data_IF_212588557546
#
_entry.id   IF_212588557546
#
_cell.length_a   1.000
_cell.length_b   1.000
_cell.length_c   1.000
_cell.angle_alpha   90.00
_cell.angle_beta   90.00
_cell.angle_gamma   90.00
#
_symmetry.space_group_name_H-M   'P 1'
#
loop_
_entity.id
_entity.type
_entity.pdbx_description
1 polymer ?
#
# COMPACT_ATOMS: atom_id res chain seq x y z
N UNK A 1 -6.23 23.06 -9.33
CA UNK A 1 -6.06 21.01 -8.16
C UNK A 1 -7.64 21.11 -8.21
N UNK A 2 -7.75 19.46 -8.59
CA UNK A 2 -8.87 18.48 -8.24
C UNK A 2 -9.19 17.88 -7.00
N UNK A 3 -10.38 18.21 -6.51
CA UNK A 3 -11.09 17.42 -5.09
C UNK A 3 -10.21 16.34 -5.17
N UNK A 4 -10.10 15.56 -3.97
CA UNK A 4 -9.75 14.01 -4.00
C UNK A 4 -10.26 13.64 -2.50
N UNK A 5 -10.91 12.61 -3.16
CA UNK A 5 -11.56 12.03 -1.77
C UNK A 5 -10.77 10.28 -1.26
N UNK A 6 -10.99 10.02 -0.27
CA UNK A 6 -10.80 8.48 0.15
C UNK A 6 -12.41 7.73 -0.13
N UNK A 7 -11.99 6.97 -0.79
CA UNK A 7 -13.16 5.86 -1.22
C UNK A 7 -13.38 4.86 -0.77
N UNK A 8 -12.08 4.21 -0.07
CA UNK A 8 -11.97 3.01 0.38
C UNK A 8 -10.74 2.69 1.54
N UNK A 9 -11.49 1.95 2.70
CA UNK A 9 -10.11 1.49 3.50
C UNK A 9 -10.23 0.30 3.98
N UNK A 10 -8.71 -0.37 4.24
CA UNK A 10 -8.59 -1.29 4.28
C UNK A 10 -7.23 -1.17 5.85
N UNK A 11 -7.24 -2.89 6.41
CA UNK A 11 -6.52 -2.84 7.66
C UNK A 11 -6.28 -4.31 7.88
N UNK A 12 -4.72 -4.45 7.91
CA UNK A 12 -4.37 -5.76 8.81
C UNK A 12 -4.42 -5.95 9.95
N UNK A 13 -4.82 -7.28 11.08
CA UNK A 13 -4.84 -6.71 12.09
C UNK A 13 -3.32 -6.38 12.76
N UNK A 14 -3.02 -5.43 14.01
CA UNK A 14 -1.73 -4.89 14.25
C UNK A 14 -1.86 -6.42 15.49
N UNK A 15 -0.61 -6.48 15.57
CA UNK A 15 0.27 -7.74 16.49
C UNK A 15 1.68 -8.11 15.95
N UNK A 16 1.61 -9.30 16.69
CA UNK A 16 2.71 -10.28 16.20
C UNK A 16 1.92 -11.16 14.96
N UNK A 17 2.14 -10.70 14.28
CA UNK A 17 1.99 -12.23 13.42
C UNK A 17 3.01 -13.08 12.86
N UNK A 18 2.77 -14.00 13.27
CA UNK A 18 4.43 -15.25 12.54
C UNK A 18 3.60 -16.06 11.45
N UNK A 19 2.78 -16.06 10.53
CA UNK A 19 1.60 -16.90 9.67
C UNK A 19 2.02 -16.18 8.27
N UNK A 20 2.16 -14.48 8.49
CA UNK A 20 1.84 -13.88 6.91
C UNK A 20 3.19 -13.24 6.86
N UNK A 21 3.74 -13.65 5.60
CA UNK A 21 4.53 -12.66 5.25
C UNK A 21 4.86 -10.95 4.43
N UNK A 22 5.40 -10.16 4.86
CA UNK A 22 5.10 -8.61 4.23
C UNK A 22 4.18 -8.64 3.30
N UNK A 23 4.49 -8.76 1.61
CA UNK A 23 3.40 -8.83 0.88
C UNK A 23 2.08 -9.47 1.08
N UNK A 24 2.19 -10.35 1.94
CA UNK A 24 0.89 -11.01 2.47
C UNK A 24 -0.24 -10.27 3.15
N UNK A 25 0.37 -9.59 4.50
CA UNK A 25 0.22 -8.76 5.37
C UNK A 25 -0.58 -7.06 4.76
N UNK A 26 0.25 -7.13 3.39
CA UNK A 26 0.11 -6.02 2.52
C UNK A 26 -1.47 -6.67 1.94
N UNK A 27 -1.80 -7.04 1.27
CA UNK A 27 -2.72 -8.30 0.72
C UNK A 27 -3.95 -7.75 1.34
N UNK A 28 -3.51 -8.35 2.46
CA UNK A 28 -4.89 -8.21 3.67
C UNK A 28 -5.51 -6.88 3.19
N UNK A 29 -4.74 -5.75 4.02
CA UNK A 29 -5.09 -4.38 3.76
C UNK A 29 -5.69 -4.01 2.29
N UNK A 30 -4.98 -4.00 1.40
CA UNK A 30 -5.70 -4.32 -0.09
C UNK A 30 -6.87 -4.16 -0.71
N UNK A 31 -7.05 -6.00 -0.27
CA UNK A 31 -8.23 -6.76 -0.94
C UNK A 31 -9.43 -6.00 0.24
N UNK A 32 -9.30 -5.60 1.56
CA UNK A 32 -10.30 -5.09 2.23
C UNK A 32 -10.37 -3.67 1.38
N UNK A 33 -9.23 -2.66 1.21
CA UNK A 33 -9.85 -1.17 0.69
C UNK A 33 -10.32 -1.34 -0.76
N UNK A 34 -9.96 -2.05 -1.32
CA UNK A 34 -10.58 -2.35 -2.60
C UNK A 34 -11.97 -3.17 -2.77
N UNK A 35 -12.33 -3.89 -1.46
CA UNK A 35 -13.32 -4.21 -1.19
C UNK A 35 -14.72 -3.10 -0.78
N UNK A 36 -14.20 -2.41 0.07
CA UNK A 36 -14.63 -1.18 0.54
C UNK A 36 -14.74 -0.20 -0.11
N UNK A 37 -13.85 0.24 -1.31
CA UNK A 37 -14.53 1.24 -2.32
C UNK A 37 -15.08 0.75 -3.42
N UNK A 38 -15.56 -0.67 -3.68
CA UNK A 38 -16.31 -1.50 -4.65
C UNK A 38 -15.60 -1.37 -5.78
N UNK A 39 -14.19 -1.45 -5.91
CA UNK A 39 -13.48 -1.07 -7.26
C UNK A 39 -12.61 -2.51 -7.55
N UNK A 40 -12.27 -2.40 -9.06
CA UNK A 40 -11.40 -3.96 -8.77
C UNK A 40 -9.59 -2.99 -9.04
N UNK A 41 -8.71 -3.76 -8.76
CA UNK A 41 -7.36 -3.66 -9.10
C UNK A 41 -6.74 -2.83 -9.85
N UNK A 42 -7.74 -3.58 -11.38
CA UNK A 42 -7.64 -2.81 -12.59
C UNK A 42 -7.97 -1.43 -12.85
N UNK A 43 -8.71 -0.46 -11.90
CA UNK A 43 -8.98 0.90 -11.89
C UNK A 43 -7.97 1.92 -11.34
N UNK A 44 -6.50 1.27 -10.69
CA UNK A 44 -5.97 1.36 -9.70
C UNK A 44 -4.75 2.00 -11.25
N UNK A 45 -4.47 3.21 -11.06
CA UNK A 45 -3.44 3.90 -11.77
C UNK A 45 -1.87 3.97 -11.68
N UNK A 46 -1.65 4.13 -10.16
CA UNK A 46 -0.73 4.46 -9.45
C UNK A 46 -0.79 3.55 -7.95
N UNK A 47 0.42 3.63 -7.21
CA UNK A 47 0.44 3.09 -5.67
C UNK A 47 1.65 3.92 -4.82
N UNK A 48 0.99 4.39 -4.06
CA UNK A 48 2.63 4.53 -2.80
C UNK A 48 2.58 3.29 -1.91
N UNK A 49 3.77 2.99 -1.89
CA UNK A 49 3.97 2.38 -0.66
C UNK A 49 4.93 2.70 0.53
N UNK A 50 4.32 2.77 1.59
CA UNK A 50 5.01 3.20 2.83
C UNK A 50 5.82 1.73 3.06
N UNK A 51 6.95 2.20 3.88
CA UNK A 51 7.79 1.11 4.65
C UNK A 51 8.79 1.44 5.09
N UNK A 52 8.82 1.41 6.17
CA UNK A 52 10.26 1.67 6.97
C UNK A 52 11.32 0.58 6.69
N UNK A 53 12.56 0.63 5.75
CA UNK A 53 13.04 -0.30 5.33
C UNK A 53 14.59 -1.00 6.28
N UNK A 54 14.43 -0.55 7.26
CA UNK A 54 15.24 -0.63 8.42
C UNK A 54 14.94 -1.28 9.41
N UNK A 55 13.45 -1.80 9.29
CA UNK A 55 12.56 -3.02 10.53
C UNK A 55 11.93 -3.60 9.54
N UNK A 56 12.22 -3.70 8.62
CA UNK A 56 11.19 -4.90 7.74
C UNK A 56 11.89 -5.95 6.90
N UNK A 57 11.50 -6.94 6.90
CA UNK A 57 12.00 -8.44 6.44
C UNK A 57 12.34 -7.83 4.55
N UNK A 58 11.89 -7.06 4.24
CA UNK A 58 12.39 -6.42 2.69
C UNK A 58 12.64 -5.29 2.39
N UNK A 59 13.73 -4.46 2.43
CA UNK A 59 14.39 -3.28 1.97
C UNK A 59 13.78 -2.73 1.08
N UNK A 60 12.85 -3.04 -0.25
CA UNK A 60 12.61 -3.01 -1.52
C UNK A 60 11.13 -3.15 -1.38
N UNK A 61 9.92 -3.42 -0.95
CA UNK A 61 8.96 -4.15 -1.01
C UNK A 61 7.85 -3.22 -2.02
N UNK A 62 8.34 -2.47 -2.97
CA UNK A 62 7.07 -2.02 -3.59
C UNK A 62 6.95 -2.88 -4.84
N UNK A 63 8.12 -3.30 -5.26
CA UNK A 63 7.98 -4.53 -6.02
C UNK A 63 6.99 -5.71 -6.31
N UNK A 64 7.60 -6.48 -5.29
CA UNK A 64 7.28 -7.67 -4.38
C UNK A 64 5.55 -7.26 -3.77
N UNK A 65 5.20 -6.06 -3.51
CA UNK A 65 3.71 -5.73 -2.83
C UNK A 65 3.20 -5.80 -4.11
N UNK A 66 3.70 -5.45 -5.21
CA UNK A 66 2.73 -4.75 -6.27
C UNK A 66 2.69 -6.11 -7.19
N UNK A 67 3.71 -7.19 -7.44
CA UNK A 67 3.42 -8.31 -7.70
C UNK A 67 2.32 -9.20 -7.05
N UNK A 68 2.43 -9.45 -5.84
CA UNK A 68 1.88 -10.58 -4.93
C UNK A 68 0.04 -9.83 -5.20
N UNK A 69 -0.24 -8.11 -5.11
CA UNK A 69 -1.25 -7.93 -5.35
C UNK A 69 -1.74 -7.95 -6.69
N UNK A 70 -1.16 -8.28 -7.82
CA UNK A 70 -1.22 -7.87 -9.21
C UNK A 70 -1.67 -6.99 -10.08
N UNK A 71 -0.47 -6.11 -9.39
CA UNK A 71 -0.69 -4.70 -9.62
C UNK A 71 0.13 -4.28 -10.51
N UNK A 72 1.39 -4.73 -10.88
CA UNK A 72 1.63 -4.90 -11.91
C UNK A 72 1.08 -4.90 -12.98
N UNK A 73 1.88 -3.60 -14.52
CA UNK A 73 3.02 -3.36 -14.05
C UNK A 73 2.65 -1.34 -13.92
N UNK A 74 1.95 -1.20 -13.20
CA UNK A 74 1.14 -0.03 -12.83
C UNK A 74 2.46 0.94 -12.07
N UNK A 75 2.45 2.17 -12.33
CA UNK A 75 3.33 3.07 -11.93
C UNK A 75 3.37 2.60 -9.72
N UNK A 76 4.61 2.56 -9.37
CA UNK A 76 4.49 2.76 -8.07
C UNK A 76 5.95 3.38 -7.64
N UNK A 77 5.86 3.94 -6.13
CA UNK A 77 6.85 4.67 -5.15
C UNK A 77 7.09 4.55 -4.30
N UNK A 78 8.03 4.23 -3.79
CA UNK A 78 7.91 3.86 -2.04
C UNK A 78 8.61 5.13 -1.67
N UNK A 79 7.72 4.90 -0.31
CA UNK A 79 7.91 6.51 0.53
C UNK A 79 8.47 6.25 2.24
N UNK A 80 9.52 6.89 2.50
CA UNK A 80 9.71 6.25 3.85
C UNK A 80 10.21 7.97 4.54
N UNK A 81 9.34 7.82 5.53
CA UNK A 81 9.53 9.25 7.01
C UNK A 81 8.99 8.75 8.11
N UNK A 82 10.35 7.63 8.69
CA UNK A 82 10.43 6.89 9.61
C UNK A 82 8.69 7.31 10.38
N UNK A 83 8.21 7.49 11.43
CA UNK A 83 7.11 7.33 11.82
C UNK A 83 5.94 8.17 11.33
N UNK A 84 6.22 9.24 10.51
CA UNK A 84 5.27 9.69 9.15
C UNK A 84 5.09 8.72 7.93
N UNK A 85 5.62 8.15 8.12
CA UNK A 85 5.87 7.02 6.38
C UNK A 85 4.48 7.28 6.16
N UNK A 86 3.15 6.53 6.66
CA UNK A 86 1.95 6.50 6.31
C UNK A 86 1.52 7.56 5.50
N UNK A 87 1.75 8.69 6.66
CA UNK A 87 1.03 10.03 5.93
C UNK A 87 1.80 10.81 4.96
N UNK A 88 3.09 10.38 4.85
CA UNK A 88 3.79 10.90 3.89
C UNK A 88 3.53 10.09 2.43
N UNK A 89 2.92 8.85 2.01
CA UNK A 89 2.44 8.20 1.00
C UNK A 89 1.45 8.42 0.76
N UNK A 90 0.36 9.09 1.74
CA UNK A 90 -1.04 9.45 1.74
C UNK A 90 -0.45 10.29 0.96
N UNK A 91 0.19 11.33 0.99
CA UNK A 91 0.60 13.07 0.72
C UNK A 91 1.23 12.62 -0.87
N UNK A 92 2.12 11.58 -0.81
CA UNK A 92 2.39 11.39 -2.81
C UNK A 92 1.57 11.10 -3.43
N UNK A 93 -0.04 10.12 -3.06
CA UNK A 93 -0.87 9.75 -3.51
C UNK A 93 -1.74 10.70 -3.75
N UNK A 94 -2.11 11.92 -3.06
CA UNK A 94 -2.99 13.03 -3.26
C UNK A 94 -2.13 13.92 -4.21
N UNK A 95 -0.80 13.69 -4.77
CA UNK A 95 0.22 15.00 -5.66
C UNK A 95 -0.10 14.06 -6.95
N UNK A 96 -0.64 12.59 -6.81
CA UNK A 96 -0.43 12.26 -8.47
C UNK A 96 -1.63 12.53 -9.22
#
# INVERSE_FOLDING_TARGET
MRRVGIVGVGMSKFGRDTEHQLPELAWIAIREALKDAGVDKRDIGFVTIGNVGGWSSEFFPAPIVCEYAGLTPIGSMRVEAACATGSAALRVAYMA
#
